data_IF_026671263665
#
_entry.id   IF_026671263665
#
_cell.length_a   1.000
_cell.length_b   1.000
_cell.length_c   1.000
_cell.angle_alpha   90.00
_cell.angle_beta   90.00
_cell.angle_gamma   90.00
#
_symmetry.space_group_name_H-M   'P 1'
#
loop_
_entity.id
_entity.type
_entity.pdbx_description
1 polymer ?
#
# COMPACT_ATOMS: atom_id res chain seq x y z
N UNK A 1 -4.29 -32.95 -8.18
CA UNK A 1 -4.21 -32.72 -6.26
C UNK A 1 -4.00 -31.35 -6.29
N UNK A 2 -4.75 -30.89 -5.42
CA UNK A 2 -4.53 -29.41 -5.04
C UNK A 2 -2.81 -29.43 -4.17
N UNK A 3 -2.09 -28.44 -4.65
CA UNK A 3 -0.55 -28.25 -4.10
C UNK A 3 -1.19 -28.25 -2.27
N UNK A 4 -0.55 -28.53 -1.68
CA UNK A 4 0.04 -27.74 -0.36
C UNK A 4 -0.20 -25.95 -0.46
N UNK A 5 -0.99 -25.24 0.85
CA UNK A 5 -0.84 -23.82 0.78
C UNK A 5 0.27 -23.64 0.83
N UNK A 6 0.74 -23.93 2.03
CA UNK A 6 2.11 -23.73 2.21
C UNK A 6 3.11 -24.13 1.51
N UNK A 7 3.09 -24.66 0.87
CA UNK A 7 4.09 -25.14 -0.53
C UNK A 7 4.08 -23.72 -1.51
N UNK A 8 3.12 -22.96 -1.47
CA UNK A 8 2.47 -21.98 -2.56
C UNK A 8 3.03 -20.43 -1.91
N UNK A 9 3.07 -19.19 -2.42
CA UNK A 9 3.71 -17.96 -2.01
C UNK A 9 2.25 -17.67 -1.17
N UNK A 10 0.91 -18.14 -0.96
CA UNK A 10 0.45 -17.93 0.11
C UNK A 10 0.62 -18.10 1.82
N UNK A 11 2.01 -19.05 1.36
CA UNK A 11 3.00 -18.98 3.00
C UNK A 11 2.69 -17.57 3.14
N UNK A 12 3.31 -16.11 2.63
CA UNK A 12 3.32 -14.98 2.78
C UNK A 12 2.78 -14.08 3.29
N UNK A 13 1.40 -14.51 3.11
CA UNK A 13 0.17 -13.98 3.43
C UNK A 13 0.29 -13.43 5.32
N UNK A 14 1.01 -13.49 5.88
CA UNK A 14 1.50 -13.21 7.30
C UNK A 14 2.44 -12.05 6.92
N UNK A 15 2.89 -11.22 5.99
CA UNK A 15 3.54 -10.01 5.76
C UNK A 15 2.13 -9.07 5.40
N UNK A 16 1.22 -9.75 4.89
CA UNK A 16 0.00 -8.45 4.66
C UNK A 16 -0.68 -8.16 5.82
N UNK A 17 -0.75 -9.06 6.74
CA UNK A 17 -1.20 -8.76 8.41
C UNK A 17 0.01 -8.12 9.17
N UNK A 18 1.15 -8.24 9.29
CA UNK A 18 2.19 -7.18 9.53
C UNK A 18 2.11 -5.74 8.75
N UNK A 19 1.86 -5.52 7.10
CA UNK A 19 1.53 -4.37 6.80
C UNK A 19 0.15 -3.77 7.01
N UNK A 20 -0.77 -4.34 6.90
CA UNK A 20 -1.99 -3.73 8.04
C UNK A 20 -1.89 -3.11 9.25
N UNK A 21 -1.31 -3.85 9.84
CA UNK A 21 -1.16 -3.75 11.52
C UNK A 21 -0.25 -2.07 11.58
N UNK A 22 0.87 -2.12 10.81
CA UNK A 22 1.53 -0.85 10.92
C UNK A 22 0.96 0.27 10.13
N UNK A 23 -0.26 -0.33 8.95
CA UNK A 23 -0.92 1.05 8.03
C UNK A 23 -1.92 1.61 9.21
N UNK A 24 -2.73 0.61 9.26
CA UNK A 24 -4.14 1.22 10.01
C UNK A 24 -3.40 1.79 11.26
N UNK A 25 -2.82 1.00 12.41
CA UNK A 25 -2.16 1.71 13.34
C UNK A 25 -1.42 3.14 13.26
N UNK A 26 -0.98 3.43 12.43
CA UNK A 26 -0.02 4.37 11.96
C UNK A 26 -1.48 5.38 11.94
N UNK A 27 -2.18 5.05 11.29
CA UNK A 27 -3.40 6.15 10.41
C UNK A 27 -4.41 6.45 11.93
N UNK A 28 -4.95 5.36 12.97
CA UNK A 28 -5.21 5.61 13.94
C UNK A 28 -4.42 6.37 15.00
N UNK A 29 -3.27 6.21 14.84
CA UNK A 29 -2.52 7.46 15.82
C UNK A 29 -2.59 8.33 15.41
N UNK A 30 -2.63 9.11 14.17
CA UNK A 30 -3.06 10.06 13.88
C UNK A 30 -4.25 10.78 13.72
N UNK A 31 -5.54 10.22 14.12
CA UNK A 31 -6.85 10.23 13.88
C UNK A 31 -7.15 10.34 15.46
N UNK A 32 -6.34 9.93 16.37
CA UNK A 32 -6.20 10.15 17.53
C UNK A 32 -5.87 11.40 17.95
N UNK A 33 -4.68 11.54 17.75
CA UNK A 33 -3.71 13.13 17.94
C UNK A 33 -3.23 14.60 17.25
N UNK A 34 -4.19 14.00 16.18
CA UNK A 34 -4.11 15.18 15.11
C UNK A 34 -5.74 15.96 14.97
N UNK A 35 -5.65 16.68 14.55
CA UNK A 35 -6.70 17.57 14.07
C UNK A 35 -6.56 17.63 12.22
N UNK A 36 -7.13 17.49 11.33
CA UNK A 36 -7.21 17.89 10.19
C UNK A 36 -6.66 19.12 9.76
N UNK A 37 -5.52 18.68 8.91
CA UNK A 37 -4.55 19.92 8.78
C UNK A 37 -3.14 20.00 9.59
N UNK A 38 -2.96 19.16 10.52
CA UNK A 38 -1.73 19.84 12.10
C UNK A 38 -0.82 19.31 11.41
N UNK A 39 0.35 19.70 11.82
CA UNK A 39 1.28 19.58 11.11
C UNK A 39 2.43 19.35 12.30
N UNK A 40 3.29 18.26 12.69
CA UNK A 40 5.02 18.33 13.56
C UNK A 40 5.78 17.75 12.64
N UNK A 41 6.95 18.88 12.59
CA UNK A 41 8.17 18.47 12.32
C UNK A 41 9.03 17.33 12.79
N UNK A 42 9.34 16.46 12.13
CA UNK A 42 10.15 15.26 12.57
C UNK A 42 11.49 15.29 12.23
N UNK A 43 11.58 16.05 11.40
CA UNK A 43 13.70 15.89 10.53
C UNK A 43 13.33 17.55 9.43
N UNK A 44 14.47 18.08 9.48
CA UNK A 44 14.25 18.84 7.90
C UNK A 44 14.11 18.31 6.91
N UNK A 45 13.06 18.29 6.07
CA UNK A 45 12.10 18.00 5.22
C UNK A 45 10.81 16.92 5.18
N UNK A 46 11.14 16.50 6.45
CA UNK A 46 10.01 15.77 6.36
C UNK A 46 8.95 16.16 8.16
N UNK A 47 7.74 16.09 7.63
CA UNK A 47 7.12 16.26 8.41
C UNK A 47 5.68 15.02 8.76
N UNK A 48 5.27 14.95 9.69
CA UNK A 48 3.97 14.71 9.69
C UNK A 48 2.91 15.45 9.67
N UNK A 49 1.70 14.97 8.69
CA UNK A 49 0.78 16.43 8.24
C UNK A 49 -0.50 15.43 7.90
N UNK A 50 -1.52 15.59 8.61
CA UNK A 50 -2.43 15.00 8.54
C UNK A 50 -3.20 15.51 7.38
N UNK A 51 -3.68 14.86 6.28
CA UNK A 51 -4.19 15.29 4.96
C UNK A 51 -5.18 13.85 4.50
N UNK A 52 -6.58 14.25 4.51
CA UNK A 52 -7.27 13.52 4.11
C UNK A 52 -7.52 13.15 2.25
N UNK A 53 -7.75 11.88 1.73
CA UNK A 53 -7.45 11.81 0.37
C UNK A 53 -8.67 10.87 0.17
N UNK A 54 -9.51 11.89 -0.83
CA UNK A 54 -11.22 11.08 -1.39
C UNK A 54 -10.57 10.11 -2.96
N UNK A 55 -9.22 10.21 -3.31
CA UNK A 55 -9.37 10.06 -4.56
C UNK A 55 -9.16 10.76 -5.93
N UNK A 56 -8.76 12.08 -5.47
CA UNK A 56 -9.20 13.27 -6.28
C UNK A 56 -6.96 13.02 -6.40
N UNK A 57 -6.46 12.45 -7.28
CA UNK A 57 -5.37 12.65 -8.18
C UNK A 57 -5.19 14.38 -8.58
N UNK A 58 -6.45 14.89 -9.21
CA UNK A 58 -6.35 15.84 -10.07
C UNK A 58 -7.88 16.92 -9.42
N UNK A 59 -7.86 18.34 -8.92
CA UNK A 59 -8.64 18.90 -8.18
C UNK A 59 -9.81 18.77 -8.79
N UNK A 60 -10.15 18.74 -10.34
CA UNK A 60 -11.51 18.52 -10.80
C UNK A 60 -12.20 17.10 -10.58
N UNK A 61 -11.38 16.32 -9.87
CA UNK A 61 -12.27 14.98 -9.82
C UNK A 61 -13.03 14.87 -7.99
N UNK A 62 -12.73 16.46 -7.27
CA UNK A 62 -12.76 16.49 -5.94
C UNK A 62 -14.45 16.62 -5.67
N UNK A 63 -15.00 17.32 -6.62
CA UNK A 63 -16.22 17.50 -6.35
C UNK A 63 -17.85 16.57 -7.10
N UNK A 64 -17.32 14.99 -7.13
CA UNK A 64 -17.88 14.17 -8.09
C UNK A 64 -18.60 13.29 -7.61
N UNK A 65 -18.90 13.64 -6.83
CA UNK A 65 -20.28 12.62 -6.15
C UNK A 65 -19.98 11.42 -5.23
N UNK A 66 -18.83 11.14 -4.99
CA UNK A 66 -18.34 9.79 -4.52
C UNK A 66 -17.81 9.06 -4.52
N UNK A 67 -18.08 8.96 -6.42
CA UNK A 67 -17.89 7.93 -7.09
C UNK A 67 -16.55 7.03 -6.77
N UNK A 68 -15.48 8.09 -6.48
CA UNK A 68 -14.23 7.72 -6.87
C UNK A 68 -14.05 6.87 -5.40
N UNK A 69 -14.67 6.62 -4.37
CA UNK A 69 -14.36 5.58 -3.40
C UNK A 69 -14.44 4.38 -3.84
N UNK A 70 -15.66 3.99 -4.83
CA UNK A 70 -15.98 2.53 -5.29
C UNK A 70 -14.90 2.22 -6.46
N UNK A 71 -14.53 3.43 -7.54
CA UNK A 71 -13.97 3.01 -8.41
C UNK A 71 -12.21 2.64 -7.55
N UNK A 72 -11.92 3.40 -6.84
CA UNK A 72 -10.25 2.78 -6.37
C UNK A 72 -10.57 1.66 -5.04
N UNK A 73 -12.07 1.78 -4.94
CA UNK A 73 -12.03 0.29 -3.96
C UNK A 73 -12.18 -0.96 -4.96
N UNK A 74 -12.78 -0.83 -5.99
CA UNK A 74 -12.88 -2.35 -6.93
C UNK A 74 -11.44 -2.33 -7.88
N UNK A 75 -10.48 -1.28 -8.22
CA UNK A 75 -9.15 -1.47 -8.63
C UNK A 75 -8.77 -2.16 -7.27
N UNK A 76 -8.66 -1.89 -5.65
CA UNK A 76 -7.69 -2.41 -4.93
C UNK A 76 -8.31 -3.97 -4.69
N UNK A 77 -9.45 -3.96 -4.72
CA UNK A 77 -9.89 -6.03 -5.06
C UNK A 77 -9.07 -6.71 -6.16
N UNK A 78 -9.70 -6.07 -7.34
CA UNK A 78 -8.86 -6.25 -8.70
C UNK A 78 -7.81 -6.94 -8.89
N UNK A 79 -6.84 -5.89 -7.58
CA UNK A 79 -5.22 -5.93 -7.69
C UNK A 79 -5.32 -6.88 -5.93
N UNK A 80 -5.66 -7.38 -5.51
CA UNK A 80 -5.34 -8.31 -4.60
C UNK A 80 -5.99 -9.24 -5.02
N UNK A 81 -6.94 -9.73 -6.12
CA UNK A 81 -7.19 -11.12 -6.43
C UNK A 81 -6.23 -11.63 -7.31
N UNK A 82 -5.84 -10.63 -8.43
CA UNK A 82 -4.53 -10.88 -9.49
C UNK A 82 -3.58 -11.15 -8.36
N UNK A 83 -2.80 -10.66 -7.62
CA UNK A 83 -1.85 -10.93 -6.82
C UNK A 83 -2.20 -12.14 -5.48
N UNK A 84 -3.10 -12.47 -5.16
CA UNK A 84 -3.52 -13.69 -4.69
C UNK A 84 -3.45 -14.88 -5.38
N UNK A 85 -3.84 -15.07 -6.47
CA UNK A 85 -3.55 -16.28 -7.68
C UNK A 85 -2.08 -16.15 -8.08
N UNK A 86 -1.36 -15.65 -8.11
CA UNK A 86 -0.03 -15.26 -8.74
C UNK A 86 1.05 -15.92 -7.57
N UNK A 87 0.53 -15.60 -6.11
CA UNK A 87 1.02 -15.93 -4.91
C UNK A 87 0.52 -17.32 -4.72
N UNK A 88 -0.37 -18.34 -5.40
CA UNK A 88 -0.89 -19.92 -4.74
C UNK A 88 -0.23 -20.33 -6.33
N UNK A 89 0.11 -19.27 -7.41
CA UNK A 89 0.48 -20.40 -8.48
C UNK A 89 2.12 -20.30 -8.18
N UNK A 90 2.65 -19.47 -7.26
CA UNK A 90 4.33 -18.73 -7.27
C UNK A 90 4.63 -20.01 -6.25
N UNK A 91 5.96 -21.12 -6.09
CA UNK A 91 6.56 -21.53 -4.95
C UNK A 91 6.96 -20.54 -3.52
N UNK A 92 6.93 -21.14 -2.50
CA UNK A 92 6.88 -20.47 -1.48
C UNK A 92 8.23 -19.96 -1.26
N UNK A 93 9.54 -20.59 -2.08
CA UNK A 93 10.82 -19.94 -2.14
C UNK A 93 10.86 -19.02 -3.30
N UNK A 94 10.09 -18.69 -3.59
CA UNK A 94 10.16 -17.88 -4.62
C UNK A 94 9.89 -16.42 -3.61
N UNK A 95 11.10 -16.05 -2.97
CA UNK A 95 10.98 -15.02 -1.82
C UNK A 95 10.34 -13.37 -2.22
N UNK A 96 11.43 -13.08 -3.18
CA UNK A 96 11.30 -11.27 -4.02
C UNK A 96 9.68 -11.35 -4.48
N UNK A 97 9.56 -12.19 -5.28
CA UNK A 97 8.05 -12.30 -5.95
C UNK A 97 6.90 -12.04 -4.77
N UNK A 98 6.70 -13.26 -3.67
CA UNK A 98 6.00 -13.42 -3.24
C UNK A 98 5.83 -11.95 -1.19
N UNK A 99 7.21 -11.69 -1.57
CA UNK A 99 6.94 -10.67 -0.36
C UNK A 99 6.94 -9.10 -1.38
N UNK A 100 7.23 -8.90 -2.63
CA UNK A 100 6.55 -7.90 -3.27
C UNK A 100 5.01 -7.79 -3.47
N UNK A 101 4.37 -9.48 -3.63
CA UNK A 101 3.01 -9.56 -3.58
C UNK A 101 2.16 -9.08 -2.38
N UNK A 102 2.69 -9.67 -1.46
CA UNK A 102 1.93 -9.42 -0.10
C UNK A 102 2.39 -7.97 0.57
N UNK A 103 3.50 -7.24 -0.15
CA UNK A 103 3.95 -5.26 0.21
C UNK A 103 2.60 -4.74 -0.23
N UNK A 104 2.23 -5.13 -1.85
CA UNK A 104 0.83 -4.49 -2.62
C UNK A 104 -0.16 -4.79 -1.86
N UNK A 105 -0.37 -6.22 -1.91
CA UNK A 105 -1.73 -6.66 -1.17
C UNK A 105 -2.27 -5.86 0.38
N UNK A 106 -1.03 -5.73 0.92
CA UNK A 106 -0.95 -5.32 2.21
C UNK A 106 -1.42 -3.44 2.09
N UNK A 107 -0.88 -3.23 1.79
CA UNK A 107 -0.81 -1.42 1.25
C UNK A 107 -2.27 -1.58 0.70
N UNK A 108 -2.62 -2.29 -0.83
CA UNK A 108 -3.90 -2.01 -0.97
C UNK A 108 -4.87 -1.98 -0.40
N UNK A 109 -5.03 -3.38 0.39
CA UNK A 109 -6.14 -3.52 1.74
C UNK A 109 -5.77 -2.20 2.83
N UNK A 110 -5.07 -1.81 3.08
CA UNK A 110 -5.04 -0.64 4.07
C UNK A 110 -5.59 0.28 3.30
N UNK A 111 -5.73 1.07 2.30
CA UNK A 111 -6.14 2.00 1.99
C UNK A 111 -7.70 1.93 1.26
N UNK A 112 -8.07 0.43 1.11
CA UNK A 112 -9.14 -0.07 1.04
C UNK A 112 -9.86 0.01 2.49
N UNK A 113 -9.21 -0.78 3.38
CA UNK A 113 -10.35 -0.18 4.60
C UNK A 113 -10.94 1.12 4.79
N UNK A 114 -9.73 2.17 4.63
CA UNK A 114 -9.94 3.54 5.37
C UNK A 114 -10.95 3.63 4.01
N UNK A 115 -11.44 4.01 2.59
CA UNK A 115 -12.25 3.98 1.85
C UNK A 115 -13.72 3.88 2.02
N UNK A 116 -13.43 2.62 2.55
CA UNK A 116 -15.08 1.36 2.86
C UNK A 116 -15.25 2.16 4.24
N UNK A 117 -14.50 2.41 5.00
CA UNK A 117 -14.68 3.01 6.67
C UNK A 117 -15.16 4.28 6.76
N UNK A 118 -14.29 5.06 5.96
CA UNK A 118 -13.81 6.44 6.18
C UNK A 118 -14.42 7.54 5.10
N UNK A 119 -14.57 6.76 4.12
CA UNK A 119 -14.72 7.60 2.70
C UNK A 119 -13.70 8.47 2.15
N UNK A 120 -11.98 7.98 2.63
CA UNK A 120 -11.23 9.11 1.98
C UNK A 120 -10.11 8.16 2.90
N UNK A 121 -8.73 8.33 2.31
CA UNK A 121 -7.80 7.71 3.15
C UNK A 121 -7.21 9.04 3.89
N UNK A 122 -6.30 8.07 5.09
CA UNK A 122 -6.12 8.79 6.25
C UNK A 122 -3.90 9.18 5.49
N UNK A 123 -3.93 10.40 4.61
CA UNK A 123 -2.34 10.14 4.49
C UNK A 123 -1.64 11.33 5.98
N UNK A 124 -0.54 11.10 5.64
CA UNK A 124 0.23 11.65 7.08
C UNK A 124 1.51 12.22 6.60
N UNK A 125 2.16 11.61 5.88
CA UNK A 125 3.65 11.82 5.31
C UNK A 125 4.06 13.27 4.47
N UNK A 126 4.52 13.92 4.90
CA UNK A 126 4.76 15.64 3.83
C UNK A 126 6.38 15.39 4.05
N UNK A 127 6.68 15.05 2.87
CA UNK A 127 8.28 14.74 2.23
C UNK A 127 8.16 16.60 1.48
N UNK A 128 9.03 17.13 1.76
CA UNK A 128 9.51 18.53 0.97
C UNK A 128 10.95 19.10 1.36
N UNK A 129 11.22 19.60 0.01
CA UNK A 129 12.50 20.38 -0.29
C UNK A 129 12.25 21.78 -0.73
N UNK A 130 12.77 22.88 0.45
CA UNK A 130 12.27 24.33 0.28
C UNK A 130 11.08 24.24 0.38
N UNK A 131 10.31 25.06 -0.38
CA UNK A 131 8.77 25.26 -0.25
C UNK A 131 7.74 24.55 -1.08
N UNK A 132 8.39 23.42 -1.88
CA UNK A 132 8.25 22.13 -2.94
C UNK A 132 7.69 21.23 -1.74
N UNK A 133 6.55 20.81 -1.43
CA UNK A 133 6.07 19.62 -1.30
C UNK A 133 5.63 18.56 -2.10
N UNK A 134 5.87 17.32 -1.74
CA UNK A 134 5.63 16.25 -2.29
C UNK A 134 4.04 15.70 -2.25
N UNK A 135 2.91 15.08 -2.46
CA UNK A 135 1.55 14.85 -2.10
C UNK A 135 2.05 13.75 -1.17
N UNK A 136 1.28 14.57 -0.13
CA UNK A 136 0.95 13.68 0.94
C UNK A 136 0.77 12.03 1.25
N UNK A 137 1.52 11.56 1.65
CA UNK A 137 1.21 9.49 1.42
C UNK A 137 1.40 9.07 2.77
N UNK A 138 0.89 7.75 2.81
CA UNK A 138 1.28 6.61 4.03
C UNK A 138 1.87 5.67 4.26
N UNK A 139 1.51 4.72 4.94
CA UNK A 139 2.46 3.76 5.25
C UNK A 139 2.10 2.47 4.02
N UNK A 140 0.58 2.45 3.92
CA UNK A 140 -0.14 1.67 2.48
C UNK A 140 0.64 1.84 1.16
N UNK A 141 1.03 3.07 0.82
CA UNK A 141 1.21 3.15 -0.88
C UNK A 141 3.02 3.46 -0.40
N UNK A 142 3.66 3.63 0.55
CA UNK A 142 5.16 3.02 0.98
C UNK A 142 5.18 1.57 0.46
N UNK A 143 4.46 1.09 1.28
CA UNK A 143 4.42 -0.55 0.87
C UNK A 143 3.94 -0.85 -0.79
N UNK A 144 2.83 -0.39 -0.81
CA UNK A 144 2.59 -0.47 -2.92
C UNK A 144 4.12 0.13 -3.28
N UNK A 145 4.64 1.03 -3.29
CA UNK A 145 6.01 1.75 -3.65
C UNK A 145 6.75 0.85 -3.43
N UNK A 146 7.23 0.65 -2.62
CA UNK A 146 8.76 -0.51 -2.33
C UNK A 146 8.24 -2.42 -3.03
N UNK A 147 7.04 -2.87 -3.53
CA UNK A 147 6.24 -3.96 -3.39
C UNK A 147 6.63 -4.02 -5.27
N UNK A 148 6.06 -2.80 -6.03
CA UNK A 148 6.28 -2.43 -7.06
C UNK A 148 8.11 -2.27 -7.58
N UNK A 149 8.29 -1.90 -6.40
CA UNK A 149 10.18 -1.64 -7.28
C UNK A 149 10.67 -3.13 -6.70
N UNK A 150 10.54 -3.97 -6.41
CA UNK A 150 10.95 -4.92 -6.05
C UNK A 150 10.65 -5.87 -6.97
N UNK A 151 9.21 -5.75 -7.85
CA UNK A 151 8.75 -6.89 -8.79
C UNK A 151 9.85 -6.62 -10.14
N UNK A 152 9.97 -4.67 -10.13
CA UNK A 152 10.99 -4.28 -11.01
C UNK A 152 12.32 -4.50 -11.19
N UNK A 153 12.62 -5.28 -10.13
CA UNK A 153 13.84 -5.41 -9.43
C UNK A 153 14.25 -6.91 -10.01
N UNK A 154 13.14 -7.74 -9.92
CA UNK A 154 13.01 -9.14 -9.97
C UNK A 154 12.74 -8.96 -11.18
N UNK A 155 12.54 -8.58 -12.44
CA UNK A 155 12.49 -9.09 -14.13
C UNK A 155 14.14 -7.95 -13.94
N UNK A 156 14.75 -7.77 -13.71
CA UNK A 156 16.14 -7.67 -13.71
C UNK A 156 17.07 -8.31 -13.29
N UNK A 157 16.90 -9.67 -12.51
CA UNK A 157 17.75 -10.82 -11.65
C UNK A 157 18.21 -11.77 -12.87
N UNK A 158 19.08 -12.38 -13.01
CA UNK A 158 20.11 -13.25 -13.72
C UNK A 158 19.10 -14.90 -13.55
N UNK A 159 18.68 -15.68 -14.45
CA UNK A 159 17.75 -16.51 -14.31
C UNK A 159 17.66 -17.38 -13.16
N UNK A 160 18.86 -18.02 -12.78
CA UNK A 160 19.29 -18.49 -11.93
C UNK A 160 19.04 -17.64 -10.37
N UNK A 161 18.79 -16.76 -10.21
CA UNK A 161 18.31 -16.41 -9.00
C UNK A 161 16.68 -16.09 -9.09
N UNK A 162 16.32 -15.90 -10.57
CA UNK A 162 15.01 -15.95 -10.48
C UNK A 162 14.07 -17.60 -10.11
N UNK A 163 14.91 -18.29 -10.21
CA UNK A 163 14.50 -19.99 -9.97
C UNK A 163 14.21 -19.49 -8.26
N UNK A 164 15.27 -19.27 -7.66
CA UNK A 164 15.71 -19.18 -6.04
C UNK A 164 14.47 -18.01 -5.42
N UNK A 165 14.23 -17.34 -5.99
CA UNK A 165 12.94 -16.13 -5.86
C UNK A 165 11.69 -16.24 -6.20
#
# INVERSE_FOLDING_TARGET
MSKPIFSTGLRWLWLVVVVLIIDLGSKFLILQHFALGDTVSLFPSLNLHYARNYGAAFSFLADSGGWQRWFFAGIAIGICVILMVMMYRSKATQKLNNIAYALIIGGALGNLFDRLWHGFVVDMIDFYVGDWHFATFNLADTAICIGAALIVLEGFLPSKEKKAA
#
